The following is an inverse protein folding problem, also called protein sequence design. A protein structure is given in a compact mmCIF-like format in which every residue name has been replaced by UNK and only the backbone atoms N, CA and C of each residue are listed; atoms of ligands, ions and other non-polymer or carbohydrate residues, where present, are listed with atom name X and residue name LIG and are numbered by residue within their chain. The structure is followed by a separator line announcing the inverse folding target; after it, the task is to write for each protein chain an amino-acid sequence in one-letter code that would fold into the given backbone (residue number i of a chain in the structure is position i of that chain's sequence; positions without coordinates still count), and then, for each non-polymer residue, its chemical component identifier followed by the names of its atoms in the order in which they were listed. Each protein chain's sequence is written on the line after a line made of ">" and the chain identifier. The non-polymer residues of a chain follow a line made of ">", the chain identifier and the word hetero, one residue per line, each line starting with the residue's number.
data_IF_226462808398
#
_entry.id   IF_226462808398
#
_cell.length_a   1.000
_cell.length_b   1.000
_cell.length_c   1.000
_cell.angle_alpha   90.00
_cell.angle_beta   90.00
_cell.angle_gamma   90.00
#
_symmetry.space_group_name_H-M   'P 1'
#
loop_
_entity.id
_entity.type
_entity.pdbx_description
1 polymer ?
#
# COMPACT_ATOMS: atom_id res chain seq x y z
N UNK A 1 -3.38 0.06 -13.25
CA UNK A 1 -4.43 0.78 -11.60
C UNK A 1 -4.04 -0.21 -10.20
N UNK A 2 -3.37 0.30 -9.80
CA UNK A 2 -2.59 -0.48 -8.30
C UNK A 2 -4.00 -0.85 -7.75
N UNK A 3 -3.55 -1.67 -6.78
CA UNK A 3 -4.36 -2.56 -6.08
C UNK A 3 -4.76 -1.31 -4.32
N UNK A 4 -3.28 -0.41 -4.26
CA UNK A 4 -3.80 0.47 -3.60
C UNK A 4 -4.88 1.97 -3.84
N UNK A 5 -4.72 2.25 -5.09
CA UNK A 5 -5.78 3.13 -6.10
C UNK A 5 -7.28 2.31 -5.51
N UNK A 6 -6.91 1.21 -6.17
CA UNK A 6 -8.63 0.32 -6.28
C UNK A 6 -9.15 0.51 -4.80
N UNK A 7 -8.24 0.82 -3.72
CA UNK A 7 -8.84 0.34 -2.18
C UNK A 7 -9.03 1.62 -1.29
N UNK A 8 -8.22 2.91 -1.94
CA UNK A 8 -8.95 4.22 -1.96
C UNK A 8 -9.91 4.80 -2.36
N UNK A 9 -10.18 4.01 -3.26
CA UNK A 9 -11.66 3.86 -3.97
C UNK A 9 -12.96 3.47 -3.65
N UNK A 10 -12.44 2.90 -2.87
CA UNK A 10 -13.28 2.26 -2.15
C UNK A 10 -13.86 0.58 -2.28
N UNK A 11 -13.29 0.40 -3.41
CA UNK A 11 -13.75 -1.05 -4.51
C UNK A 11 -12.83 -2.46 -3.77
N UNK A 12 -12.34 -2.11 -2.82
CA UNK A 12 -11.50 -3.25 -2.07
C UNK A 12 -11.46 -3.80 -0.85
N UNK A 13 -11.89 -4.31 0.02
CA UNK A 13 -11.62 -4.11 1.27
C UNK A 13 -10.34 -4.49 1.90
N UNK A 14 -9.92 -4.01 2.71
CA UNK A 14 -8.58 -4.16 3.77
C UNK A 14 -7.95 -5.44 3.75
N UNK A 15 -8.68 -7.01 3.92
CA UNK A 15 -8.29 -8.11 3.41
C UNK A 15 -7.72 -8.21 2.04
N UNK A 16 -8.54 -7.41 1.03
CA UNK A 16 -8.38 -7.70 -0.34
C UNK A 16 -6.62 -6.80 -0.76
N UNK A 17 -7.04 -5.95 -0.50
CA UNK A 17 -5.84 -5.15 0.04
C UNK A 17 -4.51 -5.66 0.63
N UNK A 18 -4.22 -5.98 1.78
CA UNK A 18 -3.14 -6.76 2.24
C UNK A 18 -3.00 -8.07 1.21
N UNK A 19 -3.97 -8.84 0.89
CA UNK A 19 -3.37 -10.09 0.07
C UNK A 19 -2.61 -10.18 -0.95
N UNK A 20 -3.25 -8.62 -1.72
CA UNK A 20 -2.88 -8.41 -3.26
C UNK A 20 -0.98 -7.42 -2.94
N UNK A 21 -1.24 -6.84 -1.49
CA UNK A 21 0.64 -5.95 -0.98
C UNK A 21 1.18 -7.56 -0.95
N UNK A 22 0.68 -8.49 -0.03
CA UNK A 22 1.60 -9.43 0.68
C UNK A 22 2.05 -10.43 -0.96
N UNK A 23 1.08 -10.26 -1.75
CA UNK A 23 1.70 -11.09 -3.38
C UNK A 23 3.06 -10.03 -4.02
N UNK A 24 3.24 -8.79 -3.86
CA UNK A 24 4.51 -8.17 -4.34
C UNK A 24 5.79 -8.55 -3.43
N UNK A 25 6.54 -9.06 -4.62
CA UNK A 25 8.05 -8.88 -4.34
C UNK A 25 8.66 -8.24 -4.11
N UNK A 26 9.04 -7.85 -3.01
CA UNK A 26 9.71 -6.47 -2.73
C UNK A 26 11.12 -6.17 -3.43
N UNK A 27 11.78 -7.53 -3.81
CA UNK A 27 13.09 -7.58 -4.42
C UNK A 27 13.19 -6.31 -6.03
N UNK A 28 12.03 -6.91 -6.48
CA UNK A 28 11.69 -6.12 -7.74
C UNK A 28 11.17 -4.86 -7.80
N UNK A 29 11.14 -4.10 -6.12
CA UNK A 29 10.98 -2.55 -6.07
C UNK A 29 12.20 -2.00 -6.05
N UNK A 30 12.51 -0.69 -6.02
CA UNK A 30 13.72 0.55 -5.28
C UNK A 30 13.39 0.38 -3.95
N UNK A 31 14.13 0.59 -3.20
CA UNK A 31 14.41 0.51 -1.78
C UNK A 31 13.30 1.85 -1.22
N UNK A 32 12.97 2.84 -1.59
CA UNK A 32 12.05 3.54 -1.65
C UNK A 32 10.19 2.85 -1.91
N UNK A 33 10.45 2.34 -2.81
CA UNK A 33 8.86 1.42 -2.91
C UNK A 33 8.51 0.21 -2.10
N UNK A 34 9.49 -0.14 -2.21
CA UNK A 34 9.62 -1.63 -0.76
C UNK A 34 9.01 -0.71 0.85
N UNK A 35 9.81 0.01 1.18
CA UNK A 35 9.83 0.60 2.26
C UNK A 35 8.39 1.23 2.49
N UNK A 36 7.72 2.24 1.52
CA UNK A 36 6.30 2.51 1.30
C UNK A 36 5.58 1.39 1.29
N UNK A 37 5.73 0.26 0.70
CA UNK A 37 5.02 -1.17 0.39
C UNK A 37 4.73 -2.00 2.07
N UNK A 38 6.37 -1.42 2.46
CA UNK A 38 6.19 -2.32 3.93
C UNK A 38 5.58 -1.88 5.08
N UNK A 39 5.17 -0.33 4.76
CA UNK A 39 4.76 0.46 5.74
C UNK A 39 3.52 0.21 5.89
N UNK A 40 2.73 0.64 4.53
CA UNK A 40 1.50 -0.01 4.62
C UNK A 40 0.68 -1.12 4.86
N UNK A 41 1.89 -2.57 4.89
CA UNK A 41 1.55 -3.91 5.20
C UNK A 41 1.42 -4.00 6.95
N UNK A 42 2.26 -3.33 7.58
CA UNK A 42 2.42 -3.04 8.63
C UNK A 42 1.77 -2.27 9.46
N UNK A 43 0.94 -1.36 8.47
CA UNK A 43 -0.37 -0.86 8.88
C UNK A 43 -1.63 -1.07 9.10
N UNK A 44 -1.54 -2.67 8.09
CA UNK A 44 -2.61 -3.10 7.47
C UNK A 44 -3.14 -3.87 9.10
N UNK A 45 -1.53 -4.43 9.16
CA UNK A 45 -1.65 -5.37 10.77
C UNK A 45 -1.78 -5.25 11.45
N UNK A 46 -1.63 -3.92 11.89
CA UNK A 46 -1.88 -3.84 13.52
C UNK A 46 -3.25 -2.64 13.34
N UNK A 47 -4.21 -2.82 12.55
CA UNK A 47 -5.25 -2.74 11.91
C UNK A 47 -5.51 -0.93 12.26
N UNK A 48 -4.65 -0.22 12.06
CA UNK A 48 -4.74 1.19 11.92
C UNK A 48 -6.05 1.51 11.45
N UNK A 49 -6.11 3.02 12.07
CA UNK A 49 -7.48 3.70 11.63
C UNK A 49 -7.81 3.60 10.37
N UNK A 50 -9.11 3.76 9.85
CA UNK A 50 -8.99 3.85 8.01
C UNK A 50 -8.21 5.47 7.92
N UNK A 51 -9.20 6.60 8.78
CA UNK A 51 -8.43 7.74 7.95
C UNK A 51 -6.34 7.92 7.90
N UNK A 52 -6.37 7.13 8.84
CA UNK A 52 -4.24 7.00 9.07
C UNK A 52 -4.00 6.33 7.88
N UNK A 53 -4.74 5.17 7.78
CA UNK A 53 -4.28 4.39 6.84
C UNK A 53 -4.36 4.51 5.47
N UNK A 54 -5.47 5.30 4.44
CA UNK A 54 -5.53 6.27 3.77
C UNK A 54 -4.43 6.84 3.89
N UNK A 55 -3.94 7.49 4.60
CA UNK A 55 -3.28 8.57 4.10
C UNK A 55 -1.59 7.90 4.10
N UNK A 56 -1.47 6.86 4.69
CA UNK A 56 -0.23 6.13 4.27
C UNK A 56 -0.35 5.55 2.97
N UNK A 57 -1.72 4.96 2.58
CA UNK A 57 -1.62 4.43 1.08
C UNK A 57 -1.16 5.59 0.62
N UNK A 58 -1.77 6.84 0.54
CA UNK A 58 -1.25 8.11 -0.81
C UNK A 58 -0.11 8.22 -0.72
N UNK A 59 0.63 8.61 0.20
CA UNK A 59 2.09 8.15 0.78
C UNK A 59 2.64 7.01 -0.35
N UNK A 60 2.36 6.01 0.01
CA UNK A 60 3.00 4.61 -0.73
C UNK A 60 2.48 4.88 -2.55
N UNK A 61 1.39 5.22 -2.83
CA UNK A 61 0.85 5.55 -4.24
C UNK A 61 2.17 6.84 -4.56
N UNK A 62 2.17 7.77 -4.41
CA UNK A 62 2.55 8.94 -4.56
C UNK A 62 4.36 8.23 -4.45
N UNK A 63 5.55 7.56 -3.91
CA UNK A 63 6.43 6.75 -3.60
C UNK A 63 6.97 5.96 -4.82
N UNK A 64 5.92 4.99 -5.26
CA UNK A 64 5.84 4.87 -6.67
C UNK A 64 5.47 5.23 -8.12
N UNK A 65 4.69 6.44 -7.78
CA UNK A 65 4.49 6.91 -8.87
C UNK A 65 6.01 7.79 -9.31
N UNK A 66 6.88 7.99 -7.81
CA UNK A 66 8.26 9.28 -8.46
C UNK A 66 8.88 8.73 -8.47
N UNK A 67 9.37 7.21 -8.06
CA UNK A 67 11.02 6.26 -8.07
C UNK A 67 11.04 5.95 -10.18
N UNK A 68 10.44 6.20 -10.98
CA UNK A 68 10.60 6.00 -12.31
C UNK A 68 12.37 6.26 -12.71
#
# INVERSE_FOLDING_TARGET
>A
MTAISRWLAHHSSDDELRRELEAIDLVDLTPTQAEAVLELQNELDVNTDRPALEMIAREALEAIAVAD
#
